data_IF_280452961476
#
_entry.id   IF_280452961476
#
_cell.length_a   1.000
_cell.length_b   1.000
_cell.length_c   1.000
_cell.angle_alpha   90.00
_cell.angle_beta   90.00
_cell.angle_gamma   90.00
#
_symmetry.space_group_name_H-M   'P 1'
#
loop_
_entity.id
_entity.type
_entity.pdbx_description
1 polymer ?
#
# COMPACT_ATOMS: atom_id res chain seq x y z
N UNK A 1 -16.15 8.69 12.83
CA UNK A 1 -14.60 8.57 11.96
C UNK A 1 -14.50 7.63 10.92
N UNK A 2 -14.22 7.34 9.76
CA UNK A 2 -14.23 6.16 8.89
C UNK A 2 -13.35 4.89 9.08
N UNK A 3 -13.05 3.93 9.29
CA UNK A 3 -12.25 2.65 9.34
C UNK A 3 -11.53 2.35 8.01
N UNK A 4 -10.17 1.74 8.36
CA UNK A 4 -9.64 1.36 7.49
C UNK A 4 -10.09 0.43 7.02
N UNK A 5 -10.12 -0.32 5.92
CA UNK A 5 -9.42 -2.03 5.57
C UNK A 5 -8.37 -2.71 5.36
N UNK A 6 -8.06 -3.35 5.86
CA UNK A 6 -6.66 -3.69 5.91
C UNK A 6 -6.56 -5.60 5.51
N UNK A 7 -5.81 -5.56 3.86
CA UNK A 7 -5.93 -6.73 3.19
C UNK A 7 -4.23 -7.27 3.54
N UNK A 8 -4.18 -8.26 3.65
CA UNK A 8 -2.97 -9.30 3.56
C UNK A 8 -2.88 -10.64 3.50
N UNK A 9 -1.71 -11.05 3.21
CA UNK A 9 -1.89 -12.41 3.15
C UNK A 9 -0.58 -12.89 1.79
N UNK A 10 -0.37 -14.05 1.57
CA UNK A 10 0.90 -14.76 0.87
C UNK A 10 0.63 -14.31 -0.59
N UNK A 11 1.47 -14.17 -1.20
CA UNK A 11 1.03 -13.86 -2.67
C UNK A 11 0.68 -14.56 -3.37
N UNK A 12 0.06 -14.10 -4.84
CA UNK A 12 -1.22 -15.19 -5.19
C UNK A 12 -2.24 -15.12 -4.41
N UNK A 13 -2.50 -14.98 -3.37
CA UNK A 13 -3.88 -15.28 -2.55
C UNK A 13 -5.08 -14.07 -2.84
N UNK A 14 -5.38 -13.79 -4.14
CA UNK A 14 -5.86 -12.70 -4.62
C UNK A 14 -6.33 -11.70 -3.81
N UNK A 15 -5.18 -11.25 -2.61
CA UNK A 15 -5.77 -9.58 -2.15
C UNK A 15 -5.87 -8.48 -3.25
N UNK A 16 -4.66 -8.60 -3.98
CA UNK A 16 -5.30 -7.30 -5.41
C UNK A 16 -6.58 -7.66 -5.85
N UNK A 17 -7.03 -8.80 -6.25
CA UNK A 17 -8.25 -9.06 -6.64
C UNK A 17 -9.36 -8.09 -6.10
N UNK A 18 -9.92 -9.05 -4.57
CA UNK A 18 -10.41 -8.29 -3.26
C UNK A 18 -10.26 -6.42 -3.70
N UNK A 19 -9.14 -6.06 -3.58
CA UNK A 19 -8.72 -5.10 -3.01
C UNK A 19 -9.39 -3.47 -3.97
N UNK A 20 -8.90 -4.74 -5.11
CA UNK A 20 -9.63 -3.73 -6.91
C UNK A 20 -11.39 -3.56 -6.33
N UNK A 21 -11.58 -4.76 -6.38
CA UNK A 21 -13.19 -4.99 -6.14
C UNK A 21 -13.69 -3.84 -5.20
N UNK A 22 -13.08 -3.69 -3.59
CA UNK A 22 -13.55 -2.72 -2.76
C UNK A 22 -13.42 -1.28 -3.26
N UNK A 23 -12.16 -1.37 -4.21
CA UNK A 23 -12.09 0.21 -4.51
C UNK A 23 -13.17 0.26 -5.52
N UNK A 24 -12.99 -0.08 -6.76
CA UNK A 24 -14.66 0.43 -7.74
C UNK A 24 -15.88 -0.10 -7.50
N UNK A 25 -15.94 -0.61 -6.50
CA UNK A 25 -17.48 -0.66 -6.44
C UNK A 25 -18.13 -0.53 -4.72
N UNK A 26 -16.93 -0.29 -4.20
CA UNK A 26 -17.41 0.26 -2.54
C UNK A 26 -16.71 1.26 -2.76
N UNK A 27 -16.23 2.12 -3.53
CA UNK A 27 -15.46 3.60 -3.39
C UNK A 27 -14.58 3.96 -2.30
N UNK A 28 -13.73 2.26 -1.51
CA UNK A 28 -12.50 2.24 -1.31
C UNK A 28 -11.46 3.33 -1.57
N UNK A 29 -10.40 4.50 -1.06
CA UNK A 29 -8.86 4.42 -1.95
C UNK A 29 -7.94 3.39 -1.74
N UNK A 30 -7.28 2.96 -2.55
CA UNK A 30 -6.53 1.95 -2.29
C UNK A 30 -5.60 2.48 -2.54
N UNK A 31 -4.50 2.33 -1.34
CA UNK A 31 -3.06 2.28 -0.88
C UNK A 31 -2.19 1.46 -0.58
N UNK A 32 -1.43 1.30 -1.61
CA UNK A 32 -0.87 -0.02 -2.06
C UNK A 32 0.78 0.28 -1.42
N UNK A 33 1.11 -0.64 -0.80
CA UNK A 33 2.67 -1.03 -0.24
C UNK A 33 3.11 -1.11 -0.88
N UNK A 34 3.50 -1.35 -2.25
CA UNK A 34 4.18 -1.93 -3.39
C UNK A 34 4.81 -0.24 -3.71
N UNK A 35 3.64 0.18 -4.14
CA UNK A 35 3.54 1.66 -4.95
C UNK A 35 4.06 2.47 -4.21
N UNK A 36 3.60 2.63 -3.01
CA UNK A 36 4.45 3.82 -2.11
C UNK A 36 5.48 3.46 -1.56
N UNK A 37 6.31 1.94 -1.52
CA UNK A 37 7.93 1.70 -1.57
C UNK A 37 8.53 2.02 -2.97
N UNK A 38 8.26 1.71 -3.80
CA UNK A 38 8.96 2.37 -5.52
C UNK A 38 9.15 4.20 -4.74
N UNK A 39 7.51 4.38 -4.95
CA UNK A 39 7.72 6.26 -5.00
C UNK A 39 8.90 6.23 -3.77
N UNK A 40 8.55 5.95 -2.53
CA UNK A 40 9.82 6.45 -1.77
C UNK A 40 11.46 6.39 -2.18
N UNK A 41 11.16 5.00 -2.77
CA UNK A 41 12.58 4.76 -3.05
C UNK A 41 12.96 5.43 -4.18
N UNK A 42 11.89 6.09 -5.12
CA UNK A 42 12.35 7.31 -6.27
C UNK A 42 12.13 5.95 -7.56
N UNK A 43 11.43 5.31 -7.52
CA UNK A 43 11.33 4.52 -8.66
C UNK A 43 9.85 4.64 -9.27
N UNK A 44 9.70 4.23 -10.52
CA UNK A 44 8.33 4.17 -11.49
C UNK A 44 7.45 2.75 -10.54
N UNK A 45 6.13 2.55 -11.02
CA UNK A 45 5.60 1.76 -9.98
C UNK A 45 5.55 0.30 -11.16
N UNK A 46 5.84 0.46 -11.93
CA UNK A 46 6.36 -0.60 -12.98
C UNK A 46 7.15 -0.87 -12.81
N UNK A 47 8.02 0.06 -12.11
CA UNK A 47 9.69 -0.09 -12.50
C UNK A 47 9.85 -1.62 -11.27
N UNK A 48 10.89 -2.80 -11.91
CA UNK A 48 11.33 -3.81 -10.98
C UNK A 48 12.23 -3.76 -9.68
N UNK A 49 11.93 -4.41 -8.98
CA UNK A 49 12.96 -3.25 -7.54
C UNK A 49 12.87 -4.95 -6.94
N UNK A 50 13.66 -6.39 -8.29
CA UNK A 50 14.04 -6.95 -7.43
C UNK A 50 15.29 -7.15 -6.83
N UNK A 51 15.19 -7.75 -5.49
CA UNK A 51 15.76 -7.66 -4.27
C UNK A 51 15.71 -9.14 -3.23
N UNK A 52 16.66 -9.39 -3.17
CA UNK A 52 16.54 -10.70 -2.06
C UNK A 52 15.45 -10.48 -1.10
N UNK A 53 15.18 -11.64 -0.07
CA UNK A 53 13.85 -10.92 0.64
C UNK A 53 14.20 -10.46 1.83
N UNK A 54 13.92 -9.32 2.49
CA UNK A 54 14.71 -8.01 3.15
C UNK A 54 15.66 -7.21 2.67
N UNK A 55 15.88 -7.50 1.73
CA UNK A 55 16.84 -6.41 1.12
C UNK A 55 16.76 -5.51 0.12
N UNK A 56 17.09 -4.26 0.08
CA UNK A 56 16.70 -3.74 -1.17
C UNK A 56 15.61 -2.32 -0.38
N UNK A 57 15.07 -2.03 -1.35
CA UNK A 57 13.44 -1.53 -1.12
C UNK A 57 12.33 -2.03 0.17
N UNK A 58 12.93 -3.69 -0.13
CA UNK A 58 11.95 -4.53 0.92
C UNK A 58 13.09 -4.44 2.65
N UNK A 59 13.99 -4.29 2.97
CA UNK A 59 14.39 -3.90 3.59
C UNK A 59 13.31 -3.02 5.00
N UNK A 60 13.69 -3.57 6.09
CA UNK A 60 13.08 -3.56 7.47
C UNK A 60 13.28 -1.67 7.89
N UNK A 61 14.16 -0.83 7.25
CA UNK A 61 13.62 0.43 7.45
C UNK A 61 12.86 1.14 6.93
N UNK A 62 12.90 0.52 5.32
CA UNK A 62 11.88 1.09 4.22
C UNK A 62 10.71 0.27 4.27
N UNK A 63 10.81 -0.56 5.26
CA UNK A 63 8.87 -0.88 5.54
C UNK A 63 8.53 -0.51 6.40
N UNK A 64 9.14 0.00 7.47
CA UNK A 64 9.08 0.87 8.48
C UNK A 64 8.36 2.26 8.12
N UNK A 65 8.78 3.15 7.07
CA UNK A 65 8.54 4.10 6.56
C UNK A 65 7.54 4.07 5.57
N UNK A 66 7.20 2.82 4.67
CA UNK A 66 6.09 2.64 3.84
C UNK A 66 4.73 2.79 4.68
N UNK A 67 4.82 2.20 6.28
CA UNK A 67 3.88 1.79 6.58
C UNK A 67 3.32 2.98 7.56
N UNK A 68 4.63 4.16 8.04
CA UNK A 68 4.66 5.44 8.55
C UNK A 68 3.45 6.34 7.36
N UNK A 69 3.97 6.01 6.33
CA UNK A 69 3.70 7.22 4.91
C UNK A 69 1.79 6.58 5.10
N UNK A 70 1.80 5.51 4.70
CA UNK A 70 0.37 4.79 4.22
C UNK A 70 -0.70 5.29 5.57
N UNK A 71 0.08 5.24 6.55
CA UNK A 71 -0.90 5.51 8.03
C UNK A 71 -1.22 7.20 7.61
N UNK A 72 0.04 7.80 7.34
CA UNK A 72 -0.37 9.50 7.35
C UNK A 72 -1.58 9.55 5.93
N UNK A 73 -1.04 8.81 4.84
CA UNK A 73 -2.40 8.90 3.74
C UNK A 73 -3.68 8.82 4.38
N UNK A 74 -3.90 7.19 4.62
CA UNK A 74 -5.28 7.12 5.00
C UNK A 74 -5.82 8.21 6.75
N UNK A 75 -5.14 8.48 7.32
CA UNK A 75 -5.59 9.66 8.14
C UNK A 75 -6.22 11.01 7.50
N UNK A 76 -5.57 11.46 6.10
CA UNK A 76 -5.89 12.30 5.38
C UNK A 76 -6.72 12.23 4.79
N UNK A 77 -6.93 11.37 4.13
CA UNK A 77 -8.61 10.50 3.34
C UNK A 77 -9.55 10.33 4.57
N UNK A 78 -8.98 9.86 5.51
CA UNK A 78 -10.52 9.65 6.70
C UNK A 78 -10.88 11.05 6.92
N UNK A 79 -10.14 12.11 7.22
CA UNK A 79 -10.55 13.47 7.75
C UNK A 79 -11.08 14.43 6.56
N UNK A 80 -10.79 13.97 5.21
CA UNK A 80 -11.37 14.23 3.95
C UNK A 80 -12.79 13.94 3.91
N UNK A 81 -13.11 12.56 4.92
CA UNK A 81 -14.43 12.04 4.86
C UNK A 81 -14.18 10.77 3.62
N UNK A 82 -13.33 10.19 3.23
CA UNK A 82 -13.29 9.82 2.18
C UNK A 82 -12.55 8.13 2.87
N UNK A 83 -13.45 7.08 1.89
CA UNK A 83 -13.07 6.06 2.36
C UNK A 83 -11.90 5.27 1.82
#
# INVERSE_FOLDING_TARGET
MGNPVVIFGLSGSGKSFLSQMLAEEMGFIWLRSDVIRKRLAGMEPQQSARAPFGKGIYGEEMTRRVYEEMIEMAKRHVREGKR
#
